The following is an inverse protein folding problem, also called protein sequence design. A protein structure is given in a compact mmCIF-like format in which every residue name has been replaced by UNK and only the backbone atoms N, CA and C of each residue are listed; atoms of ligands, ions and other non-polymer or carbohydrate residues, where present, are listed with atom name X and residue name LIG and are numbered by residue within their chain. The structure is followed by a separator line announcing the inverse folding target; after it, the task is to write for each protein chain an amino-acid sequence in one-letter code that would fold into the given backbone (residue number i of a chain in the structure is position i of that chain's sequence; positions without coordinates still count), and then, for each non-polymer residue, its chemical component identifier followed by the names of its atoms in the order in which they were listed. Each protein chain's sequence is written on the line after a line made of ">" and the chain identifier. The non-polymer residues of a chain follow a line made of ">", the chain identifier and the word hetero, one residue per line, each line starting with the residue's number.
data_IF_595543317741
#
_entry.id   IF_595543317741
#
_cell.length_a   1.000
_cell.length_b   1.000
_cell.length_c   1.000
_cell.angle_alpha   90.00
_cell.angle_beta   90.00
_cell.angle_gamma   90.00
#
_symmetry.space_group_name_H-M   'P 1'
#
loop_
_entity.id
_entity.type
_entity.pdbx_description
1 polymer ?
#
# COMPACT_ATOMS: atom_id res chain seq x y z
N UNK A 1 0.70 34.99 5.77
CA UNK A 1 1.13 33.56 6.24
C UNK A 1 -0.64 32.98 6.43
N UNK A 2 -0.94 32.12 5.27
CA UNK A 2 -2.54 31.79 5.10
C UNK A 2 -2.13 29.86 6.33
N UNK A 3 -2.94 29.97 7.28
CA UNK A 3 -2.73 29.31 8.60
C UNK A 3 -3.36 28.20 7.84
N UNK A 4 -2.81 26.63 7.20
CA UNK A 4 -3.86 25.98 6.32
C UNK A 4 -4.28 24.93 8.48
N UNK A 5 -5.67 25.16 8.27
CA UNK A 5 -6.18 24.21 9.47
C UNK A 5 -5.84 23.13 9.20
N UNK A 6 -4.95 22.18 10.13
CA UNK A 6 -4.65 20.79 10.24
C UNK A 6 -5.90 20.01 10.92
N UNK A 7 -6.57 19.00 10.73
CA UNK A 7 -6.92 18.00 11.23
C UNK A 7 -6.80 16.72 12.16
N UNK A 8 -7.55 16.54 13.36
CA UNK A 8 -7.45 15.39 13.57
C UNK A 8 -7.28 13.74 13.42
N UNK A 9 -6.64 13.51 12.87
CA UNK A 9 -6.99 12.18 11.99
C UNK A 9 -6.75 10.90 12.99
N UNK A 10 -7.37 9.87 12.96
CA UNK A 10 -7.06 8.70 13.75
C UNK A 10 -7.48 7.38 12.57
N UNK A 11 -6.27 6.97 12.25
CA UNK A 11 -6.62 5.60 11.53
C UNK A 11 -6.23 4.49 12.22
N UNK A 12 -7.22 3.14 11.65
CA UNK A 12 -6.86 1.62 12.20
C UNK A 12 -5.65 1.26 11.77
N UNK A 13 -5.48 0.24 12.39
CA UNK A 13 -4.52 -0.71 12.39
C UNK A 13 -5.18 -2.53 12.15
N UNK A 14 -4.87 -3.51 11.61
CA UNK A 14 -5.74 -4.96 11.50
C UNK A 14 -5.02 -5.84 12.83
N UNK A 15 -3.67 -5.69 13.02
CA UNK A 15 -3.14 -6.04 14.30
C UNK A 15 -2.29 -5.23 15.10
N UNK A 16 -3.03 -4.18 15.17
CA UNK A 16 -2.12 -2.99 15.67
C UNK A 16 -2.74 -2.24 16.78
N UNK A 17 -2.84 -1.04 17.14
CA UNK A 17 -3.38 -0.14 17.92
C UNK A 17 -3.74 0.92 16.93
N UNK A 18 -4.72 1.64 17.04
CA UNK A 18 -4.86 2.80 16.19
C UNK A 18 -3.69 3.99 16.26
N UNK A 19 -3.54 4.83 14.84
CA UNK A 19 -2.73 5.94 15.07
C UNK A 19 -3.40 6.91 15.10
N UNK A 20 -3.25 7.98 16.21
CA UNK A 20 -3.85 8.88 16.06
C UNK A 20 -2.83 10.56 15.76
N UNK A 21 -3.10 11.56 15.18
CA UNK A 21 -2.20 12.65 14.32
C UNK A 21 -2.65 13.77 14.03
N UNK A 22 -2.49 14.95 14.41
CA UNK A 22 -2.53 15.98 13.08
C UNK A 22 -2.04 16.35 12.40
N UNK A 23 -3.01 16.62 11.09
CA UNK A 23 -2.31 16.15 9.74
C UNK A 23 -3.14 16.84 8.88
N UNK A 24 -2.88 16.67 7.39
CA UNK A 24 -3.57 16.76 6.31
C UNK A 24 -3.73 15.45 5.34
N UNK A 25 -4.43 15.55 4.22
CA UNK A 25 -4.46 14.31 3.68
C UNK A 25 -3.83 14.94 2.04
N UNK A 26 -2.56 14.67 1.63
CA UNK A 26 -1.95 14.93 0.35
C UNK A 26 -2.20 14.47 -0.77
N UNK A 27 -2.38 12.81 -0.80
CA UNK A 27 -2.31 11.99 -2.11
C UNK A 27 -3.74 10.97 -1.27
N UNK A 28 -4.79 10.12 -2.20
CA UNK A 28 -4.88 9.28 -2.28
C UNK A 28 -5.32 7.90 -3.39
N UNK A 29 -5.18 7.23 -3.55
CA UNK A 29 -5.12 6.06 -4.39
C UNK A 29 -6.33 5.10 -4.08
N UNK A 30 -7.52 4.86 -4.44
CA UNK A 30 -8.82 4.49 -3.47
C UNK A 30 -9.14 3.59 -4.01
N UNK A 31 -9.57 2.09 -3.82
CA UNK A 31 -9.87 0.96 -4.74
C UNK A 31 -10.58 0.99 -6.00
N UNK A 32 -10.78 0.17 -6.98
CA UNK A 32 -11.01 0.18 -8.03
C UNK A 32 -13.04 0.21 -7.73
N UNK A 33 -13.75 1.15 -9.09
CA UNK A 33 -15.09 1.39 -8.75
C UNK A 33 -16.28 0.19 -8.69
N UNK A 34 -15.42 -0.73 -8.98
CA UNK A 34 -16.21 -2.16 -8.76
C UNK A 34 -15.53 -3.19 -8.50
N UNK A 35 -15.41 -3.52 -6.69
CA UNK A 35 -14.42 -4.52 -6.26
C UNK A 35 -14.66 -6.09 -5.98
N UNK A 36 -16.18 -5.96 -6.82
CA UNK A 36 -16.68 -7.12 -7.54
C UNK A 36 -15.94 -7.91 -8.00
N UNK A 37 -15.31 -6.60 -8.77
CA UNK A 37 -14.28 -7.41 -10.40
C UNK A 37 -12.88 -7.79 -9.78
N UNK A 38 -12.61 -7.52 -9.20
CA UNK A 38 -10.81 -7.52 -8.26
C UNK A 38 -11.28 -8.71 -7.45
N UNK A 39 -10.19 -9.57 -7.41
CA UNK A 39 -10.67 -11.12 -5.74
C UNK A 39 -9.56 -9.92 -5.13
N UNK A 40 -8.30 -9.41 -5.29
CA UNK A 40 -7.76 -8.39 -4.67
C UNK A 40 -6.92 -7.03 -4.99
N UNK A 41 -6.61 -6.39 -4.45
CA UNK A 41 -6.31 -4.86 -4.55
C UNK A 41 -5.64 -4.11 -3.08
N UNK A 42 -4.86 -3.08 -3.44
CA UNK A 42 -4.50 -2.04 -2.48
C UNK A 42 -5.33 -1.20 -3.01
N UNK A 43 -5.38 -0.08 -1.46
CA UNK A 43 -5.82 1.37 -1.45
C UNK A 43 -4.74 2.07 -0.75
N UNK A 44 -4.07 3.14 -0.79
CA UNK A 44 -3.67 3.80 -0.17
C UNK A 44 -3.70 5.28 -0.06
N UNK A 45 -3.51 5.70 1.45
CA UNK A 45 -3.54 7.17 1.86
C UNK A 45 -2.24 8.04 2.42
N UNK A 46 -1.94 9.07 1.82
CA UNK A 46 -0.77 9.65 2.30
C UNK A 46 -0.96 10.97 3.27
N UNK A 47 -0.38 11.13 3.90
CA UNK A 47 -0.91 12.29 5.30
C UNK A 47 0.39 13.37 5.45
N UNK A 48 -0.01 14.30 5.06
CA UNK A 48 1.29 15.24 6.18
C UNK A 48 0.72 15.43 7.67
N UNK A 49 2.20 15.34 8.63
CA UNK A 49 1.73 15.52 10.20
C UNK A 49 1.95 17.24 10.45
N UNK A 50 1.30 17.51 10.96
CA UNK A 50 2.13 19.22 11.51
C UNK A 50 3.62 19.24 12.24
N UNK A 51 3.99 18.23 12.29
CA UNK A 51 5.46 18.20 12.51
C UNK A 51 6.33 18.24 11.29
N UNK A 52 5.85 17.66 10.37
CA UNK A 52 6.68 17.77 9.02
C UNK A 52 6.60 16.27 8.22
N UNK A 53 6.43 15.49 9.32
CA UNK A 53 6.32 13.73 8.91
C UNK A 53 5.40 13.39 7.90
N UNK A 54 5.60 12.11 8.11
CA UNK A 54 4.35 11.42 6.84
C UNK A 54 3.98 10.41 7.39
N UNK A 55 2.76 10.31 7.44
CA UNK A 55 2.00 9.33 7.75
C UNK A 55 1.30 8.23 6.51
N UNK A 56 1.67 6.89 6.33
CA UNK A 56 1.12 5.87 5.04
C UNK A 56 0.00 5.04 5.61
N UNK A 57 -1.21 5.13 5.48
CA UNK A 57 -1.89 3.67 5.20
C UNK A 57 -1.72 3.02 3.78
N UNK A 58 -1.68 1.77 3.99
CA UNK A 58 -1.75 0.67 3.53
C UNK A 58 -2.77 0.07 3.02
N UNK A 59 -3.56 -0.41 2.11
CA UNK A 59 -4.70 -1.31 2.68
C UNK A 59 -5.05 -2.70 1.66
N UNK A 60 -4.60 -3.80 2.32
CA UNK A 60 -4.64 -4.32 1.56
C UNK A 60 -6.50 -5.15 1.98
N UNK A 61 -7.03 -5.14 0.39
CA UNK A 61 -8.49 -5.69 0.51
C UNK A 61 -8.34 -7.11 -0.27
N UNK A 62 -9.80 -7.87 0.21
CA UNK A 62 -10.14 -8.81 -0.66
C UNK A 62 -11.40 -9.27 -1.16
N UNK A 63 -11.44 -9.80 -1.61
CA UNK A 63 -13.52 -10.50 -2.05
C UNK A 63 -12.70 -12.18 -2.06
N UNK A 64 -11.52 -12.40 -1.71
CA UNK A 64 -11.23 -14.00 -2.56
C UNK A 64 -11.96 -14.94 -1.43
N UNK A 65 -13.28 -15.74 -1.58
CA UNK A 65 -13.89 -16.49 -0.89
C UNK A 65 -13.66 -17.89 -1.40
N UNK A 66 -12.91 -19.11 -0.55
CA UNK A 66 -12.34 -20.09 -0.51
C UNK A 66 -13.34 -21.02 -0.64
N UNK A 67 -14.84 -21.05 -1.69
CA UNK A 67 -15.44 -22.19 -1.46
C UNK A 67 -15.33 -23.67 -0.97
N UNK A 68 -15.91 -24.28 -0.16
CA UNK A 68 -16.02 -25.32 0.44
C UNK A 68 -14.28 -25.42 1.32
N UNK A 69 -13.63 -24.92 1.63
CA UNK A 69 -12.34 -25.41 2.45
C UNK A 69 -12.44 -24.26 3.86
N UNK A 70 -13.13 -23.41 3.90
CA UNK A 70 -13.23 -22.66 5.39
C UNK A 70 -12.27 -21.55 5.31
N UNK A 71 -10.67 -21.71 3.99
CA UNK A 71 -10.30 -20.71 4.28
C UNK A 71 -10.60 -19.74 3.85
N UNK A 72 -10.49 -18.30 4.34
CA UNK A 72 -11.09 -16.73 4.15
C UNK A 72 -9.46 -16.00 3.74
N UNK A 73 -9.56 -15.06 2.85
CA UNK A 73 -8.34 -14.42 2.84
C UNK A 73 -9.16 -12.75 3.61
N UNK A 74 -8.50 -12.47 4.87
CA UNK A 74 -8.90 -11.22 5.13
C UNK A 74 -8.39 -9.51 4.94
N UNK A 75 -9.16 -8.75 5.08
CA UNK A 75 -8.09 -7.04 4.24
C UNK A 75 -7.70 -7.29 5.47
N UNK A 76 -6.64 -6.40 5.56
CA UNK A 76 -5.24 -5.74 6.24
C UNK A 76 -5.14 -4.16 6.08
N UNK A 77 -5.60 -3.65 7.54
CA UNK A 77 -4.58 -2.20 7.27
C UNK A 77 -3.17 -1.74 7.98
N UNK A 78 -2.22 -1.43 7.34
CA UNK A 78 -1.28 -1.27 8.01
C UNK A 78 -0.98 0.28 7.98
N UNK A 79 -0.28 0.64 8.82
CA UNK A 79 0.28 2.15 8.99
C UNK A 79 1.41 2.40 9.30
N UNK A 80 2.03 3.15 8.20
CA UNK A 80 3.44 3.65 9.04
C UNK A 80 3.82 4.87 8.84
N UNK A 81 4.43 5.36 9.79
CA UNK A 81 5.32 6.91 9.88
C UNK A 81 6.39 7.07 9.12
N UNK A 82 6.32 7.99 8.70
CA UNK A 82 7.97 8.40 7.86
C UNK A 82 8.40 9.63 8.41
N UNK A 83 9.65 9.12 8.67
CA UNK A 83 10.30 10.89 9.24
C UNK A 83 10.18 12.14 7.80
N UNK A 84 10.65 11.51 6.50
CA UNK A 84 10.50 12.23 5.08
C UNK A 84 10.26 11.52 4.02
N UNK A 85 10.03 12.48 2.74
CA UNK A 85 9.36 11.92 1.63
C UNK A 85 10.59 10.77 0.97
N UNK A 86 11.69 10.94 1.03
CA UNK A 86 12.52 9.48 0.67
C UNK A 86 12.26 8.32 1.66
N UNK A 87 11.73 8.58 2.86
CA UNK A 87 11.56 7.43 3.55
C UNK A 87 9.89 7.06 2.92
N UNK A 88 9.52 7.72 2.85
CA UNK A 88 8.05 7.33 2.08
C UNK A 88 8.08 6.61 1.05
N UNK A 89 9.31 7.26 0.05
CA UNK A 89 9.39 6.40 -1.37
C UNK A 89 10.33 5.00 -1.16
N UNK A 90 11.08 5.10 -0.14
CA UNK A 90 12.11 3.97 0.38
C UNK A 90 10.69 2.65 0.78
N UNK A 91 9.93 3.08 1.66
CA UNK A 91 8.97 2.36 2.23
C UNK A 91 8.02 1.24 1.62
N UNK A 92 7.77 2.17 0.00
CA UNK A 92 6.27 1.94 -1.00
C UNK A 92 6.88 1.31 -2.00
N UNK A 93 8.58 1.66 -2.24
CA UNK A 93 9.22 1.00 -3.51
C UNK A 93 10.33 0.18 -3.39
N UNK A 94 10.69 0.35 -1.99
CA UNK A 94 12.05 -0.67 -1.88
C UNK A 94 13.05 -0.43 -2.34
N UNK A 95 13.41 0.60 -2.66
CA UNK A 95 14.56 1.53 -3.94
C UNK A 95 14.95 2.73 -2.84
N UNK A 96 16.36 2.35 -2.02
CA UNK A 96 17.03 3.72 -1.36
C UNK A 96 18.81 3.65 -1.80
N UNK A 97 19.15 4.39 -1.70
CA UNK A 97 20.52 4.62 -2.28
C UNK A 97 21.24 3.88 -1.24
N UNK A 98 21.13 3.42 -0.40
CA UNK A 98 21.42 2.69 0.43
C UNK A 98 21.76 0.99 0.44
N UNK A 99 20.60 1.01 -0.12
CA UNK A 99 20.57 -0.98 -0.57
C UNK A 99 20.18 -1.44 1.09
N UNK A 100 19.55 -1.02 1.92
CA UNK A 100 18.67 -1.38 3.13
C UNK A 100 17.43 -2.06 2.83
N UNK A 101 17.72 -3.82 2.13
CA UNK A 101 16.66 -4.41 1.61
C UNK A 101 15.58 -4.72 2.88
N UNK A 102 15.39 -4.44 4.18
CA UNK A 102 14.49 -5.00 4.62
C UNK A 102 13.17 -4.19 5.15
N UNK A 103 13.35 -2.35 4.74
CA UNK A 103 12.49 -1.79 5.19
C UNK A 103 11.24 -1.73 4.10
N UNK A 104 11.17 -2.57 3.54
CA UNK A 104 9.62 -1.94 2.46
C UNK A 104 8.79 -2.62 2.93
N UNK A 105 7.77 -2.75 2.08
CA UNK A 105 6.63 -3.17 2.26
C UNK A 105 6.20 -4.01 1.40
N UNK A 106 6.10 -5.43 1.91
CA UNK A 106 5.58 -6.59 0.57
C UNK A 106 4.20 -6.53 0.11
N UNK A 107 3.92 -6.12 -0.93
CA UNK A 107 2.30 -6.71 -1.58
C UNK A 107 2.16 -7.78 -1.40
N UNK A 108 2.44 -8.61 -1.02
CA UNK A 108 2.22 -10.26 -0.50
C UNK A 108 2.22 -10.50 0.65
N UNK A 109 2.43 -9.98 1.48
CA UNK A 109 2.60 -10.35 3.05
C UNK A 109 1.38 -10.91 3.38
N UNK A 110 -0.06 -10.56 2.93
CA UNK A 110 -1.36 -10.64 3.66
C UNK A 110 -1.67 -12.16 2.41
N UNK A 111 -1.20 -12.28 1.25
CA UNK A 111 -1.54 -13.30 0.24
C UNK A 111 -1.89 -14.64 0.62
N UNK A 112 -2.51 -15.17 0.81
CA UNK A 112 -2.94 -16.42 1.59
C UNK A 112 -2.64 -17.28 0.19
N UNK A 113 -3.01 -16.96 -0.89
CA UNK A 113 -3.01 -17.84 -1.83
C UNK A 113 -3.89 -18.88 -2.51
N UNK A 114 -3.85 -19.59 -3.34
CA UNK A 114 -4.34 -20.78 -4.03
C UNK A 114 -4.67 -21.81 -2.72
N UNK A 115 -5.54 -22.70 -2.74
CA UNK A 115 -5.56 -23.75 -1.78
C UNK A 115 -4.61 -24.72 -2.42
N UNK A 116 -3.73 -25.78 -1.98
CA UNK A 116 -3.07 -26.44 -2.34
C UNK A 116 -3.64 -27.63 -2.89
N UNK A 117 -3.22 -29.08 -4.01
CA UNK A 117 -3.58 -29.42 -4.75
C UNK A 117 -4.56 -28.92 -5.90
N UNK A 118 -4.57 -27.86 -6.08
CA UNK A 118 -5.49 -26.89 -7.73
C UNK A 118 -4.30 -27.40 -8.47
N UNK A 119 -5.00 -27.66 -9.67
CA UNK A 119 -4.30 -27.75 -11.00
C UNK A 119 -3.20 -26.78 -11.31
N UNK A 120 -1.91 -26.81 -11.75
CA UNK A 120 -1.10 -25.47 -11.81
C UNK A 120 -0.92 -24.85 -10.35
N UNK A 121 -0.76 -25.03 -9.91
CA UNK A 121 -1.02 -24.19 -8.34
C UNK A 121 0.53 -23.31 -8.77
N UNK A 122 1.58 -23.79 -8.53
CA UNK A 122 2.47 -22.86 -8.46
C UNK A 122 2.51 -21.93 -9.32
N UNK A 123 2.51 -22.48 -10.64
CA UNK A 123 2.75 -21.36 -12.21
C UNK A 123 0.87 -20.19 -11.70
N UNK A 124 -0.06 -20.65 -11.14
CA UNK A 124 -1.14 -19.85 -10.47
C UNK A 124 -0.75 -19.19 -9.44
N UNK A 125 0.19 -19.45 -8.46
CA UNK A 125 0.69 -19.20 -7.37
C UNK A 125 1.32 -17.52 -7.90
N UNK A 126 2.35 -18.05 -8.28
CA UNK A 126 3.29 -17.16 -8.95
C UNK A 126 2.87 -15.67 -9.85
N UNK A 127 1.36 -16.10 -11.06
CA UNK A 127 1.33 -15.43 -11.46
C UNK A 127 0.73 -14.59 -10.85
N UNK A 128 -0.29 -15.04 -9.78
CA UNK A 128 -1.28 -14.30 -8.66
C UNK A 128 -0.10 -13.22 -8.18
N UNK A 129 0.93 -13.64 -7.28
CA UNK A 129 2.18 -12.35 -6.67
C UNK A 129 2.22 -11.39 -7.59
N UNK A 130 2.72 -11.69 -9.05
CA UNK A 130 3.58 -10.69 -10.06
C UNK A 130 2.06 -9.98 -10.56
N UNK A 131 0.36 -10.15 -10.51
CA UNK A 131 -0.71 -9.06 -10.75
C UNK A 131 -0.72 -8.69 -9.29
N UNK A 132 -0.58 -8.80 -8.29
CA UNK A 132 -0.47 -8.07 -7.27
C UNK A 132 0.74 -7.00 -7.08
N UNK A 133 1.41 -7.58 -7.41
CA UNK A 133 3.18 -6.45 -7.03
C UNK A 133 2.88 -5.53 -8.59
N UNK A 134 2.77 -5.64 -9.06
CA UNK A 134 1.74 -5.13 -10.82
C UNK A 134 0.99 -4.23 -10.40
N UNK A 135 0.08 -4.10 -9.79
CA UNK A 135 -0.81 -3.26 -9.43
C UNK A 135 -0.67 -2.61 -8.38
N UNK A 136 0.07 -3.01 -7.49
CA UNK A 136 0.49 -2.39 -6.61
C UNK A 136 1.90 -1.24 -6.85
N UNK A 137 2.82 -1.58 -7.87
CA UNK A 137 3.38 -0.70 -8.56
C UNK A 137 3.01 0.54 -8.55
N UNK A 138 1.72 -0.08 -9.66
CA UNK A 138 0.69 1.26 -10.80
C UNK A 138 0.06 1.78 -9.44
N UNK A 139 -0.12 1.64 -8.21
CA UNK A 139 -1.09 2.23 -6.97
C UNK A 139 0.23 3.45 -6.50
N UNK A 140 1.22 3.33 -6.05
CA UNK A 140 2.25 3.03 -5.61
C UNK A 140 2.79 4.47 -6.90
N UNK A 141 3.19 4.76 -7.99
CA UNK A 141 3.52 5.27 -9.16
C UNK A 141 2.56 6.47 -9.10
N UNK A 142 1.10 6.02 -9.18
CA UNK A 142 0.00 7.04 -9.31
C UNK A 142 0.04 7.81 -7.53
N UNK A 143 -0.27 7.31 -6.79
CA UNK A 143 0.31 8.40 -5.20
C UNK A 143 1.62 8.95 -5.00
N UNK A 144 2.81 8.77 -5.26
CA UNK A 144 3.86 9.50 -5.27
C UNK A 144 3.66 10.99 -6.25
N UNK A 145 3.02 10.51 -7.43
CA UNK A 145 2.72 11.41 -8.55
C UNK A 145 1.64 12.48 -7.77
N UNK A 146 0.79 11.95 -7.64
CA UNK A 146 -0.37 12.66 -6.64
C UNK A 146 0.67 14.00 -5.43
N UNK A 147 1.39 13.09 -4.60
CA UNK A 147 1.78 13.52 -3.55
C UNK A 147 3.09 14.45 -3.89
N UNK A 148 3.50 14.77 -5.40
CA UNK A 148 4.51 15.57 -5.84
C UNK A 148 5.73 14.96 -5.00
N UNK A 149 5.89 13.64 -4.82
CA UNK A 149 6.99 12.96 -4.40
C UNK A 149 7.63 12.52 -5.77
N UNK A 150 7.71 12.74 -6.91
CA UNK A 150 8.79 12.36 -8.01
C UNK A 150 10.02 12.45 -7.75
N UNK A 151 10.76 11.13 -7.36
CA UNK A 151 12.20 11.49 -8.32
C UNK A 151 12.39 11.78 -9.51
N UNK A 152 12.90 12.88 -9.34
CA UNK A 152 13.40 13.84 -10.57
C UNK A 152 14.10 12.56 -11.45
N UNK A 153 15.32 11.67 -10.71
CA UNK A 153 15.83 10.89 -11.94
C UNK A 153 15.21 9.90 -12.60
N UNK A 154 14.31 9.78 -12.43
CA UNK A 154 13.42 8.31 -13.11
C UNK A 154 12.33 8.50 -14.75
N UNK A 155 13.57 9.98 -15.22
CA UNK A 155 12.69 10.18 -16.47
C UNK A 155 13.39 9.22 -17.55
N UNK A 156 14.60 9.03 -17.73
CA UNK A 156 15.21 8.40 -18.97
C UNK A 156 14.92 7.46 -18.94
N UNK A 157 14.22 6.62 -20.09
CA UNK A 157 14.65 5.42 -20.87
C UNK A 157 12.83 4.78 -20.48
N UNK A 158 11.83 4.94 -21.55
CA UNK A 158 11.01 4.61 -21.75
C UNK A 158 10.45 4.91 -23.92
#
# INVERSE_FOLDING_TARGET
>A
METIAMDRITLRQTDGRPVGFTGELIAEVPGPEDPGKYARWHEFKLYRMESGKYVVLISFRTTAVYGGSGLKEESHDDVFVCEDADDVTSLLTGFTEDDKEDDRYDPNQYLVGFPVGVQDYEKKQERLKDQIADSYGVGVGQLLAEAGMHDDGFVEEL
#
